data_IF_925316313694
#
_entry.id   IF_925316313694
#
_cell.length_a   1.000
_cell.length_b   1.000
_cell.length_c   1.000
_cell.angle_alpha   90.00
_cell.angle_beta   90.00
_cell.angle_gamma   90.00
#
_symmetry.space_group_name_H-M   'P 1'
#
loop_
_entity.id
_entity.type
_entity.pdbx_description
1 polymer ?
#
# COMPACT_ATOMS: atom_id res chain seq x y z
N UNK A 1 -2.92 -5.28 -11.54
CA UNK A 1 -4.56 -5.88 -11.04
C UNK A 1 -6.13 -5.74 -11.80
N UNK A 2 -5.39 -4.15 -12.70
CA UNK A 2 -7.50 -3.52 -13.23
C UNK A 2 -7.22 -4.84 -14.40
N UNK A 3 -6.42 -5.33 -14.98
CA UNK A 3 -6.28 -6.39 -16.26
C UNK A 3 -6.70 -7.76 -16.01
N UNK A 4 -6.53 -7.56 -14.23
CA UNK A 4 -6.73 -9.44 -14.08
C UNK A 4 -7.45 -9.74 -13.26
N UNK A 5 -8.30 -8.19 -13.13
CA UNK A 5 -9.41 -8.46 -12.19
C UNK A 5 -9.55 -8.54 -10.25
N UNK A 6 -8.39 -7.82 -10.15
CA UNK A 6 -7.96 -7.83 -8.93
C UNK A 6 -8.64 -6.32 -8.35
N UNK A 7 -8.49 -5.56 -9.27
CA UNK A 7 -8.62 -4.01 -8.99
C UNK A 7 -9.98 -3.53 -10.16
N UNK A 8 -10.34 -2.42 -9.99
CA UNK A 8 -11.30 -2.02 -11.05
C UNK A 8 -10.54 -1.46 -12.75
N UNK A 9 -10.80 -1.99 -13.47
CA UNK A 9 -10.58 -1.89 -14.51
C UNK A 9 -10.03 -0.46 -15.11
N UNK A 10 -9.14 0.07 -15.64
CA UNK A 10 -8.27 1.13 -15.66
C UNK A 10 -8.89 2.11 -16.96
N UNK A 11 -9.67 2.58 -17.27
CA UNK A 11 -10.93 3.19 -18.76
C UNK A 11 -9.43 3.96 -19.35
N UNK A 12 -9.31 5.22 -18.79
CA UNK A 12 -8.49 6.19 -19.01
C UNK A 12 -7.26 6.62 -17.73
N UNK A 13 -5.80 7.21 -18.33
CA UNK A 13 -5.11 7.98 -17.52
C UNK A 13 -5.23 9.36 -18.12
N UNK A 14 -5.63 10.23 -17.57
CA UNK A 14 -6.11 11.81 -18.18
C UNK A 14 -4.48 12.01 -17.88
N UNK A 15 -3.53 12.77 -18.34
CA UNK A 15 -2.20 13.58 -18.56
C UNK A 15 -2.70 15.09 -18.97
N UNK A 16 -1.82 16.06 -18.39
CA UNK A 16 -0.83 15.89 -17.47
C UNK A 16 -1.56 15.77 -15.73
N UNK A 17 -2.45 15.81 -15.62
CA UNK A 17 -3.11 16.15 -14.45
C UNK A 17 -2.72 14.53 -13.38
N UNK A 18 -2.98 13.53 -13.95
CA UNK A 18 -2.53 12.27 -13.25
C UNK A 18 -3.91 11.52 -13.15
N UNK A 19 -5.15 11.95 -13.33
CA UNK A 19 -6.93 11.23 -13.12
C UNK A 19 -6.57 10.07 -13.38
N UNK A 20 -7.34 9.52 -12.75
CA UNK A 20 -7.32 7.54 -13.37
C UNK A 20 -8.97 7.57 -13.42
N UNK A 21 -9.30 7.24 -14.36
CA UNK A 21 -11.11 6.80 -14.86
C UNK A 21 -11.04 5.37 -14.58
N UNK A 22 -11.31 5.01 -13.86
CA UNK A 22 -11.97 3.53 -13.33
C UNK A 22 -13.46 3.11 -13.86
N UNK A 23 -13.61 1.61 -13.85
CA UNK A 23 -14.68 1.78 -14.00
C UNK A 23 -15.38 1.10 -12.38
N UNK A 24 -16.55 1.82 -12.05
CA UNK A 24 -17.41 1.77 -11.15
C UNK A 24 -17.93 0.59 -10.86
N UNK A 25 -17.37 0.08 -9.51
CA UNK A 25 -17.63 -0.95 -9.33
C UNK A 25 -19.07 -0.92 -8.22
N UNK A 26 -20.14 -1.68 -8.47
CA UNK A 26 -21.75 -1.23 -7.62
C UNK A 26 -21.19 -2.48 -6.78
N UNK A 27 -20.13 -1.90 -5.53
CA UNK A 27 -20.43 -2.71 -4.37
C UNK A 27 -20.34 -1.89 -3.10
N UNK A 28 -19.54 -2.27 -2.03
CA UNK A 28 -19.65 -1.53 -0.57
C UNK A 28 -18.57 -2.01 0.11
N UNK A 29 -18.07 -1.17 0.82
CA UNK A 29 -16.40 -1.48 1.70
C UNK A 29 -16.84 -2.30 2.28
N UNK A 30 -15.26 -2.99 2.81
CA UNK A 30 -15.75 -3.61 3.61
C UNK A 30 -15.34 -3.21 5.19
N UNK A 31 -16.08 -3.42 6.35
CA UNK A 31 -15.73 -2.66 7.79
C UNK A 31 -15.00 -3.57 8.25
N UNK A 32 -14.31 -2.82 9.26
CA UNK A 32 -13.38 -3.42 10.13
C UNK A 32 -14.15 -4.91 10.80
N UNK A 33 -14.78 -5.17 10.81
CA UNK A 33 -15.15 -5.91 12.06
C UNK A 33 -15.97 -7.01 10.88
N UNK A 34 -15.76 -7.05 9.53
CA UNK A 34 -16.28 -8.02 8.55
C UNK A 34 -14.81 -8.74 8.14
N UNK A 35 -13.82 -7.65 7.96
CA UNK A 35 -12.49 -7.91 7.26
C UNK A 35 -11.47 -8.80 8.15
N UNK A 36 -11.70 -9.16 9.73
CA UNK A 36 -11.44 -9.71 10.71
C UNK A 36 -12.16 -11.30 10.75
N UNK A 37 -13.32 -11.39 9.69
CA UNK A 37 -13.60 -12.73 9.70
C UNK A 37 -12.80 -13.97 8.93
N UNK A 38 -12.63 -14.95 9.39
CA UNK A 38 -11.70 -15.66 8.57
C UNK A 38 -11.23 -15.69 7.41
N UNK A 39 -12.57 -15.63 6.63
CA UNK A 39 -12.92 -15.92 5.25
C UNK A 39 -12.84 -14.55 4.17
N UNK A 40 -12.61 -13.53 5.22
CA UNK A 40 -12.76 -12.39 4.35
C UNK A 40 -11.09 -12.79 4.45
N UNK A 41 -10.38 -12.89 5.29
CA UNK A 41 -8.74 -12.71 6.02
C UNK A 41 -8.00 -13.70 5.10
N UNK A 42 -9.22 -15.13 4.49
CA UNK A 42 -7.98 -15.67 3.13
C UNK A 42 -8.53 -15.31 1.83
N UNK A 43 -10.15 -14.23 1.78
CA UNK A 43 -10.10 -13.68 0.13
C UNK A 43 -8.67 -12.55 0.21
N UNK A 44 -8.82 -11.48 1.29
CA UNK A 44 -7.42 -10.70 1.05
C UNK A 44 -6.23 -10.91 0.83
N UNK A 45 -6.29 -12.16 1.69
CA UNK A 45 -4.86 -13.16 0.95
C UNK A 45 -4.02 -13.71 -0.14
N UNK A 46 -5.43 -13.98 -0.56
CA UNK A 46 -5.62 -14.26 -1.98
C UNK A 46 -5.22 -13.23 -2.84
N UNK A 47 -6.19 -12.33 -2.89
CA UNK A 47 -5.84 -10.91 -3.57
C UNK A 47 -4.62 -10.16 -3.08
N UNK A 48 -3.69 -10.16 -2.42
CA UNK A 48 -2.43 -9.94 -2.19
C UNK A 48 -1.42 -10.96 -2.94
N UNK A 49 -1.48 -12.23 -2.92
CA UNK A 49 -0.91 -13.06 -3.18
C UNK A 49 -0.96 -12.82 -4.81
N UNK A 50 -2.55 -12.73 -5.47
CA UNK A 50 -2.22 -12.43 -6.89
C UNK A 50 -1.33 -11.43 -7.63
N UNK A 51 -1.65 -10.27 -6.18
CA UNK A 51 -0.97 -9.16 -6.75
C UNK A 51 0.89 -9.23 -6.29
N UNK A 52 1.29 -10.03 -5.69
CA UNK A 52 2.56 -10.53 -5.11
C UNK A 52 3.33 -11.22 -6.62
N UNK A 53 2.35 -12.07 -6.70
CA UNK A 53 2.85 -12.87 -8.29
C UNK A 53 2.32 -11.82 -9.74
N UNK A 54 2.23 -10.38 -9.94
CA UNK A 54 2.22 -9.63 -10.61
C UNK A 54 4.06 -9.86 -11.56
N UNK A 55 3.93 -9.82 -12.89
CA UNK A 55 5.44 -9.10 -13.15
C UNK A 55 5.74 -7.98 -13.29
N UNK A 56 7.12 -7.49 -12.28
CA UNK A 56 7.51 -6.55 -11.56
C UNK A 56 7.10 -5.34 -12.60
N UNK A 57 7.07 -4.24 -11.33
CA UNK A 57 6.27 -3.00 -11.87
C UNK A 57 7.54 -1.75 -11.90
N UNK A 58 7.89 -1.26 -12.79
CA UNK A 58 8.78 -0.12 -12.58
C UNK A 58 8.11 0.80 -11.28
N UNK A 59 9.28 0.89 -10.46
CA UNK A 59 9.38 1.65 -8.70
C UNK A 59 9.59 0.62 -7.78
N UNK A 60 10.14 1.24 -6.36
CA UNK A 60 10.31 0.44 -5.50
C UNK A 60 9.74 1.53 -4.04
N UNK A 61 9.30 0.47 -3.35
CA UNK A 61 9.32 1.23 -2.36
C UNK A 61 9.87 1.05 -1.13
N UNK A 62 10.18 1.95 0.29
CA UNK A 62 10.55 1.30 0.99
C UNK A 62 10.31 2.16 2.28
N UNK A 63 9.85 1.70 3.34
CA UNK A 63 9.03 2.50 4.19
C UNK A 63 10.18 3.10 4.50
N UNK A 64 11.07 3.11 4.84
CA UNK A 64 12.33 3.39 5.84
C UNK A 64 12.80 4.84 4.47
N UNK A 65 13.03 4.77 3.56
CA UNK A 65 13.10 5.96 2.43
C UNK A 65 12.43 6.88 2.47
N UNK A 66 11.14 6.34 2.78
CA UNK A 66 9.40 7.04 3.02
C UNK A 66 9.28 8.65 4.25
N UNK A 67 10.05 7.26 5.27
CA UNK A 67 10.13 8.23 6.24
C UNK A 67 11.41 9.58 6.35
N UNK A 68 12.38 9.08 5.78
CA UNK A 68 13.23 10.06 5.41
C UNK A 68 12.95 11.76 4.38
N UNK A 69 12.42 10.93 3.37
CA UNK A 69 11.53 11.94 2.60
C UNK A 69 10.88 12.72 2.66
N UNK A 70 10.00 12.41 3.79
CA UNK A 70 8.72 13.01 4.62
C UNK A 70 9.53 13.88 5.32
N UNK A 71 10.56 13.43 6.07
CA UNK A 71 11.17 14.26 7.40
C UNK A 71 11.77 15.43 6.89
N UNK A 72 12.54 15.10 5.68
CA UNK A 72 13.22 16.30 5.02
C UNK A 72 12.71 17.07 4.44
N UNK A 73 11.27 16.63 4.14
CA UNK A 73 10.01 17.60 3.71
C UNK A 73 9.74 18.46 4.75
N UNK A 74 9.08 17.15 6.13
CA UNK A 74 8.83 18.90 6.85
C UNK A 74 10.09 19.61 7.45
N UNK A 75 11.01 19.42 7.60
CA UNK A 75 12.00 20.32 7.74
C UNK A 75 12.42 21.35 6.96
N UNK A 76 12.04 21.42 5.29
CA UNK A 76 12.13 22.38 4.49
C UNK A 76 10.63 23.01 4.59
N UNK A 77 9.59 22.90 5.24
CA UNK A 77 8.17 23.51 5.27
C UNK A 77 8.16 23.68 7.02
N UNK A 78 9.42 23.97 7.69
CA UNK A 78 9.47 24.21 9.02
C UNK A 78 8.11 23.64 9.70
N UNK A 79 8.20 22.23 9.89
CA UNK A 79 6.96 21.26 10.85
C UNK A 79 7.94 21.19 11.65
N UNK A 80 7.06 21.55 13.02
CA UNK A 80 7.54 21.21 14.34
C UNK A 80 7.38 19.96 14.11
N UNK A 81 8.48 19.02 14.71
CA UNK A 81 8.37 17.75 15.30
C UNK A 81 8.46 17.16 16.93
N UNK A 82 7.74 16.23 17.19
CA UNK A 82 7.72 15.95 18.38
C UNK A 82 9.09 15.37 18.93
N UNK A 83 9.20 15.58 20.54
CA UNK A 83 10.43 15.97 21.53
C UNK A 83 11.49 14.84 21.19
N UNK A 84 10.76 13.49 20.96
CA UNK A 84 11.22 12.40 20.47
C UNK A 84 11.41 11.82 19.53
N UNK A 85 11.33 12.48 18.13
CA UNK A 85 11.49 12.77 17.34
C UNK A 85 12.91 11.55 16.47
N UNK A 86 13.99 12.56 17.37
CA UNK A 86 15.18 12.14 16.94
C UNK A 86 15.38 10.38 17.38
N UNK A 87 15.15 10.21 18.34
CA UNK A 87 14.66 8.66 19.12
C UNK A 87 14.05 8.31 18.30
N UNK A 88 13.16 7.97 17.44
CA UNK A 88 12.30 7.46 16.91
C UNK A 88 13.18 7.32 15.46
N UNK A 89 13.98 8.25 14.71
CA UNK A 89 14.55 8.15 13.70
C UNK A 89 15.97 6.97 14.03
N UNK A 90 16.22 7.05 15.18
CA UNK A 90 17.50 6.24 15.64
C UNK A 90 16.78 4.68 15.63
N UNK A 91 15.60 4.68 16.02
CA UNK A 91 14.59 3.01 16.12
C UNK A 91 14.42 2.57 14.24
N UNK A 92 14.55 3.34 13.59
CA UNK A 92 14.07 3.33 12.04
C UNK A 92 15.15 3.15 11.74
N UNK A 93 16.26 3.08 11.98
CA UNK A 93 18.04 3.25 11.95
C UNK A 93 17.61 1.22 12.04
N UNK A 94 17.82 1.21 13.15
CA UNK A 94 17.75 -0.57 14.08
C UNK A 94 17.18 -1.34 13.25
N UNK A 95 15.70 -1.07 12.91
CA UNK A 95 14.57 -2.09 12.42
C UNK A 95 15.03 -1.80 10.76
N UNK A 96 15.70 -1.17 10.07
CA UNK A 96 16.20 -1.41 9.06
C UNK A 96 17.51 -2.14 8.49
N UNK A 97 18.30 -2.05 9.80
CA UNK A 97 19.59 -2.88 10.09
C UNK A 97 19.00 -4.72 9.93
N UNK A 98 18.05 -4.28 11.01
CA UNK A 98 17.58 -5.86 11.58
C UNK A 98 16.81 -6.44 10.07
N UNK A 99 16.02 -5.91 9.49
CA UNK A 99 15.54 -6.45 8.42
C UNK A 99 16.25 -6.96 7.23
N UNK A 100 17.66 -6.10 7.18
CA UNK A 100 18.25 -6.23 6.17
C UNK A 100 18.77 -7.70 6.35
N UNK A 101 19.13 -8.27 7.24
CA UNK A 101 19.86 -9.47 7.41
C UNK A 101 18.88 -10.60 6.87
N UNK A 102 18.21 -10.46 6.90
CA UNK A 102 16.97 -11.47 6.16
C UNK A 102 16.00 -10.61 4.83
N UNK A 103 17.02 -9.97 4.01
CA UNK A 103 16.45 -9.71 2.75
C UNK A 103 15.50 -10.58 1.56
N UNK A 104 14.40 -9.80 1.55
CA UNK A 104 13.25 -10.57 0.62
C UNK A 104 13.19 -10.24 -0.66
N UNK A 105 12.81 -10.89 -1.53
CA UNK A 105 12.75 -10.79 -2.88
C UNK A 105 11.61 -9.89 -3.31
N UNK A 106 11.87 -8.86 -3.75
CA UNK A 106 11.15 -7.57 -4.02
C UNK A 106 9.70 -8.09 -4.60
N UNK A 107 8.50 -8.05 -4.71
CA UNK A 107 7.56 -8.56 -5.79
C UNK A 107 6.36 -7.12 -5.86
N UNK A 108 5.55 -6.93 -6.65
CA UNK A 108 4.71 -5.81 -6.67
C UNK A 108 4.10 -6.03 -5.75
N UNK A 109 3.45 -5.26 -4.63
CA UNK A 109 2.83 -4.56 -3.62
C UNK A 109 1.51 -3.56 -3.33
N UNK A 110 0.77 -4.08 -2.77
CA UNK A 110 -0.51 -3.04 -2.59
C UNK A 110 0.28 -1.57 -2.35
N UNK A 111 0.92 -1.87 -0.99
CA UNK A 111 1.49 -1.38 0.26
C UNK A 111 0.37 -0.45 1.31
N UNK A 112 -0.89 -0.41 0.58
CA UNK A 112 -1.66 0.27 1.31
C UNK A 112 -2.84 -0.28 2.18
N UNK A 113 -2.92 -1.56 2.45
CA UNK A 113 -4.05 -2.76 2.40
C UNK A 113 -4.69 -2.18 3.95
N UNK A 114 -5.49 -1.00 3.72
CA UNK A 114 -6.68 -0.76 4.72
C UNK A 114 -7.54 -1.16 4.19
N UNK A 115 -8.55 -1.15 5.47
CA UNK A 115 -10.14 -1.52 5.02
C UNK A 115 -10.37 -1.05 4.09
N UNK A 116 -10.21 0.33 4.44
CA UNK A 116 -11.26 1.17 2.77
C UNK A 116 -11.12 0.61 1.85
N UNK A 117 -9.64 0.32 1.43
CA UNK A 117 -9.16 -0.28 0.06
C UNK A 117 -10.04 -1.21 -0.63
N UNK A 118 -11.19 -2.02 0.21
CA UNK A 118 -11.29 -3.45 -0.23
C UNK A 118 -12.45 -3.04 -0.54
N UNK A 119 -13.21 -3.58 -1.60
CA UNK A 119 -15.07 -3.53 -1.78
C UNK A 119 -14.99 -4.87 -2.14
N UNK A 120 -16.07 -5.02 -1.89
CA UNK A 120 -16.92 -6.24 -1.96
C UNK A 120 -18.24 -5.84 -2.96
N UNK A 121 -18.49 -7.04 -3.63
CA UNK A 121 -20.30 -7.19 -4.00
C UNK A 121 -20.43 -8.85 -4.42
N UNK A 122 -19.83 -9.54 -3.34
CA UNK A 122 -19.64 -11.11 -3.58
C UNK A 122 -18.32 -11.26 -4.01
N UNK A 123 -17.63 -10.19 -5.16
CA UNK A 123 -16.40 -10.58 -5.14
C UNK A 123 -15.58 -9.74 -4.21
N UNK A 124 -14.38 -10.30 -4.08
CA UNK A 124 -13.60 -8.99 -3.40
C UNK A 124 -12.87 -8.34 -4.50
N UNK A 125 -12.63 -6.82 -4.47
CA UNK A 125 -12.01 -6.00 -4.75
C UNK A 125 -10.74 -5.09 -4.07
#
# INVERSE_FOLDING_TARGET
>A
AGKLGIAPEVVYFIRPEGYLVTRFITGRPLPPEEIRQPENIRRVMEAVRRIHAMPVIPGRFSAFRTIEDYSATARRCNVAFPKNFDWLMARVVEAEKALMTRPVTPCPCHNDLLNANFITNGQLY
#
